data_IF_779796610928
#
_entry.id   IF_779796610928
#
_cell.length_a   1.000
_cell.length_b   1.000
_cell.length_c   1.000
_cell.angle_alpha   90.00
_cell.angle_beta   90.00
_cell.angle_gamma   90.00
#
_symmetry.space_group_name_H-M   'P 1'
#
loop_
_entity.id
_entity.type
_entity.pdbx_description
1 polymer ?
#
# COMPACT_ATOMS: atom_id res chain seq x y z
N UNK A 1 4.23 10.01 26.61
CA UNK A 1 3.57 10.08 25.11
C UNK A 1 1.96 10.82 25.70
N UNK A 2 1.86 11.82 25.13
CA UNK A 2 0.63 12.49 25.66
C UNK A 2 -0.74 12.11 24.73
N UNK A 3 -1.71 12.05 25.83
CA UNK A 3 -2.66 10.94 24.95
C UNK A 3 -3.64 12.05 24.60
N UNK A 4 -4.11 12.51 23.28
CA UNK A 4 -4.88 13.25 22.50
C UNK A 4 -6.09 12.47 22.47
N UNK A 5 -7.29 13.02 21.73
CA UNK A 5 -8.57 12.72 21.42
C UNK A 5 -8.45 11.88 20.01
N UNK A 6 -7.55 12.47 19.14
CA UNK A 6 -6.92 11.68 18.10
C UNK A 6 -6.85 10.77 18.19
N UNK A 7 -5.51 10.34 19.12
CA UNK A 7 -5.09 8.74 19.59
C UNK A 7 -5.72 7.90 20.31
N UNK A 8 -7.16 8.19 20.81
CA UNK A 8 -8.12 7.52 21.36
C UNK A 8 -8.80 7.14 20.23
N UNK A 9 -9.23 7.71 19.42
CA UNK A 9 -10.31 7.46 18.19
C UNK A 9 -9.87 6.24 17.39
N UNK A 10 -8.53 6.94 16.72
CA UNK A 10 -7.29 6.14 16.16
C UNK A 10 -8.00 4.51 16.73
N UNK A 11 -7.17 4.37 18.17
CA UNK A 11 -7.01 3.64 18.82
C UNK A 11 -8.22 2.61 18.79
N UNK A 12 -9.84 3.13 19.19
CA UNK A 12 -10.84 2.62 19.39
C UNK A 12 -11.49 1.67 17.99
N UNK A 13 -11.27 3.03 16.56
CA UNK A 13 -11.25 2.40 15.67
C UNK A 13 -10.00 1.05 14.85
N UNK A 14 -8.76 0.92 15.52
CA UNK A 14 -8.09 -0.81 15.49
C UNK A 14 -8.82 -1.52 16.00
N UNK A 15 -9.63 -1.25 17.39
CA UNK A 15 -10.47 -2.34 17.76
C UNK A 15 -11.48 -2.73 17.03
N UNK A 16 -12.04 -2.24 16.18
CA UNK A 16 -13.61 -2.40 15.83
C UNK A 16 -13.16 -3.23 13.88
N UNK A 17 -11.75 -3.00 13.80
CA UNK A 17 -11.39 -3.40 12.98
C UNK A 17 -10.57 -5.26 12.89
N UNK A 18 -10.11 -5.48 14.22
CA UNK A 18 -10.23 -6.63 14.83
C UNK A 18 -10.44 -8.03 14.05
N UNK A 19 -12.14 -8.01 13.94
CA UNK A 19 -12.72 -9.07 13.18
C UNK A 19 -12.02 -9.09 11.59
N UNK A 20 -12.16 -8.49 11.17
CA UNK A 20 -11.58 -8.16 9.77
C UNK A 20 -10.29 -9.06 9.79
N UNK A 21 -9.08 -8.43 10.68
CA UNK A 21 -7.49 -8.98 10.61
C UNK A 21 -7.88 -10.26 10.91
N UNK A 22 -8.49 -10.92 11.83
CA UNK A 22 -8.98 -12.28 12.07
C UNK A 22 -9.12 -13.35 10.84
N UNK A 23 -10.36 -12.60 9.93
CA UNK A 23 -10.51 -13.23 8.79
C UNK A 23 -9.75 -13.48 7.38
N UNK A 24 -8.77 -11.70 7.62
CA UNK A 24 -7.68 -11.80 6.85
C UNK A 24 -6.46 -13.18 7.39
N UNK A 25 -5.88 -13.63 8.66
CA UNK A 25 -4.73 -14.02 9.15
C UNK A 25 -4.98 -15.51 8.20
N UNK A 26 -6.34 -15.99 7.21
CA UNK A 26 -6.22 -17.29 6.52
C UNK A 26 -5.62 -17.28 5.36
N UNK A 27 -5.67 -16.00 5.09
CA UNK A 27 -4.80 -15.78 3.41
C UNK A 27 -3.33 -15.09 3.09
N UNK A 28 -2.72 -14.97 4.52
CA UNK A 28 -1.23 -14.42 4.89
C UNK A 28 -0.38 -15.01 3.73
N UNK A 29 -0.73 -16.23 3.75
CA UNK A 29 0.38 -17.26 3.06
C UNK A 29 0.26 -17.55 1.60
N UNK A 30 -0.95 -16.43 0.99
CA UNK A 30 -1.08 -17.00 -0.49
C UNK A 30 -2.87 -17.60 -0.71
N UNK A 31 -2.94 -18.72 0.48
CA UNK A 31 -4.12 -19.64 0.48
C UNK A 31 -5.42 -18.69 -0.09
N UNK A 32 -5.70 -19.25 -1.36
CA UNK A 32 -6.91 -18.65 -2.08
C UNK A 32 -6.55 -17.56 -3.14
N UNK A 33 -4.80 -16.94 -3.37
CA UNK A 33 -5.14 -16.41 -4.38
C UNK A 33 -4.50 -16.80 -5.46
N UNK A 34 -5.45 -16.58 -6.68
CA UNK A 34 -5.71 -16.89 -7.98
C UNK A 34 -4.85 -16.66 -8.80
N UNK A 35 -4.54 -15.50 -8.45
CA UNK A 35 -3.57 -14.38 -9.88
C UNK A 35 -1.99 -14.83 -9.58
N UNK A 36 -1.37 -15.54 -10.48
CA UNK A 36 0.12 -15.75 -9.98
C UNK A 36 0.67 -14.79 -10.22
N UNK A 37 0.44 -13.59 -10.37
CA UNK A 37 1.14 -12.42 -10.49
C UNK A 37 1.11 -11.76 -8.37
N UNK A 38 0.07 -11.77 -8.19
CA UNK A 38 -0.09 -11.54 -6.60
C UNK A 38 0.42 -12.63 -5.71
N UNK A 39 0.16 -13.96 -6.20
CA UNK A 39 0.68 -15.10 -5.62
C UNK A 39 2.33 -15.17 -5.50
N UNK A 40 2.83 -14.43 -6.44
CA UNK A 40 4.63 -14.79 -6.52
C UNK A 40 4.87 -13.32 -5.44
N UNK A 41 4.31 -12.37 -5.21
CA UNK A 41 4.50 -11.17 -4.70
C UNK A 41 4.10 -11.33 -3.12
N UNK A 42 3.25 -12.07 -2.53
CA UNK A 42 2.84 -12.67 -1.56
C UNK A 42 4.39 -13.43 -1.13
N UNK A 43 4.83 -14.13 -1.99
CA UNK A 43 5.92 -15.41 -1.68
C UNK A 43 7.00 -14.52 -1.54
N UNK A 44 7.70 -13.92 -2.29
CA UNK A 44 8.70 -12.90 -2.46
C UNK A 44 8.85 -11.95 -1.94
N UNK A 45 7.54 -11.19 -2.18
CA UNK A 45 7.95 -9.67 -1.32
C UNK A 45 7.10 -9.93 0.33
N UNK A 46 6.13 -10.42 0.44
CA UNK A 46 5.42 -10.22 1.98
C UNK A 46 5.56 -11.34 2.81
N UNK A 47 6.29 -11.94 2.49
CA UNK A 47 6.75 -13.34 3.58
C UNK A 47 8.55 -13.06 3.85
N UNK A 48 9.46 -12.07 2.83
CA UNK A 48 10.71 -11.73 2.80
C UNK A 48 10.55 -11.12 4.21
N UNK A 49 11.71 -11.26 5.28
CA UNK A 49 11.83 -10.17 6.29
C UNK A 49 12.84 -9.36 5.97
N UNK A 50 14.28 -10.00 5.09
CA UNK A 50 15.08 -9.35 4.64
C UNK A 50 15.20 -8.46 2.95
N UNK A 51 16.21 -7.97 2.55
CA UNK A 51 16.32 -7.09 1.34
C UNK A 51 16.65 -8.35 1.10
N UNK A 52 16.07 -8.32 -0.30
CA UNK A 52 16.47 -9.37 -1.90
C UNK A 52 17.48 -8.23 -2.66
N UNK A 53 17.75 -7.19 -2.47
CA UNK A 53 18.62 -6.47 -3.46
C UNK A 53 19.77 -5.66 -2.26
N UNK A 54 20.97 -5.32 -2.97
CA UNK A 54 22.22 -4.56 -2.34
C UNK A 54 21.13 -2.81 -2.37
N UNK A 55 20.32 -2.50 -3.76
CA UNK A 55 19.50 -1.25 -3.58
C UNK A 55 18.70 -1.03 -2.60
N UNK A 56 18.96 0.00 -1.89
CA UNK A 56 18.60 0.36 -0.58
C UNK A 56 17.90 1.84 -0.63
N UNK A 57 17.38 2.59 -1.61
CA UNK A 57 17.24 3.91 -2.08
C UNK A 57 15.80 4.13 -1.57
N UNK A 58 14.82 3.35 -1.61
CA UNK A 58 13.38 3.48 -1.21
C UNK A 58 13.26 3.04 0.37
N UNK A 59 14.41 1.63 0.90
CA UNK A 59 13.92 1.46 2.31
C UNK A 59 14.41 2.42 3.02
N UNK A 60 15.90 3.25 2.66
CA UNK A 60 16.34 4.45 3.17
C UNK A 60 15.47 5.35 3.51
N UNK A 61 14.85 5.84 2.07
CA UNK A 61 13.97 6.76 2.13
C UNK A 61 12.68 6.73 3.12
N UNK A 62 11.85 5.25 2.96
CA UNK A 62 10.80 5.37 4.03
C UNK A 62 11.34 5.27 5.52
N UNK A 63 12.15 4.38 5.74
CA UNK A 63 12.96 4.54 7.09
C UNK A 63 13.10 6.45 7.80
N UNK A 64 13.27 6.95 6.65
CA UNK A 64 14.08 8.64 6.80
C UNK A 64 12.09 8.90 7.52
N UNK A 65 11.07 8.64 6.86
CA UNK A 65 9.91 9.01 7.28
C UNK A 65 9.14 8.23 8.66
N UNK A 66 10.18 7.24 9.06
CA UNK A 66 9.78 6.67 10.17
C UNK A 66 8.53 5.21 10.33
N UNK A 67 8.53 5.21 8.38
CA UNK A 67 8.01 3.62 7.96
C UNK A 67 8.50 2.65 9.05
N UNK A 68 7.60 1.67 9.20
CA UNK A 68 7.72 0.51 10.17
C UNK A 68 8.99 -0.47 8.91
N UNK A 69 9.77 -1.10 9.81
CA UNK A 69 11.22 -1.55 9.28
C UNK A 69 10.64 -2.45 8.41
N UNK A 70 9.97 -3.05 8.55
CA UNK A 70 9.24 -4.35 8.06
C UNK A 70 8.77 -3.93 6.33
N UNK A 71 7.62 -2.99 6.73
CA UNK A 71 6.96 -2.59 5.63
C UNK A 71 7.79 -1.80 4.70
N UNK A 72 9.00 -1.15 5.21
CA UNK A 72 9.93 -0.77 3.98
C UNK A 72 11.00 -2.24 3.36
N UNK A 73 10.88 -2.76 3.98
CA UNK A 73 12.00 -4.23 3.40
C UNK A 73 10.56 -4.54 2.16
N UNK A 74 9.25 -4.88 2.46
CA UNK A 74 8.70 -5.23 1.37
C UNK A 74 8.93 -4.49 0.34
N UNK A 75 8.34 -2.95 0.41
CA UNK A 75 8.52 -2.15 -0.39
C UNK A 75 9.34 -1.83 -1.27
N UNK A 76 11.11 -2.12 -0.45
CA UNK A 76 11.76 -2.37 -1.64
C UNK A 76 11.90 -3.63 -2.31
N UNK A 77 11.56 -4.56 -2.08
CA UNK A 77 11.96 -6.06 -2.55
C UNK A 77 9.89 -5.90 -3.68
N UNK A 78 9.31 -5.35 -3.15
CA UNK A 78 8.56 -4.99 -4.29
C UNK A 78 8.74 -4.34 -5.52
N UNK A 79 9.71 -3.02 -5.20
CA UNK A 79 10.17 -2.76 -6.33
C UNK A 79 11.37 -2.80 -7.24
N UNK A 80 11.81 -3.99 -6.50
CA UNK A 80 12.83 -5.27 -7.75
C UNK A 80 12.18 -6.03 -8.35
N UNK A 81 11.19 -6.43 -7.19
CA UNK A 81 10.21 -7.74 -8.15
C UNK A 81 9.43 -7.46 -9.48
N UNK A 82 8.64 -5.97 -9.14
CA UNK A 82 8.28 -5.38 -10.15
C UNK A 82 9.01 -4.96 -11.79
N UNK A 83 10.27 -4.76 -11.36
CA UNK A 83 11.57 -4.05 -11.70
C UNK A 83 11.35 -2.47 -11.78
N UNK A 84 11.08 -2.28 -11.03
CA UNK A 84 10.64 -0.69 -11.05
C UNK A 84 11.96 0.19 -10.85
N UNK A 85 12.11 0.86 -11.75
CA UNK A 85 13.38 1.74 -11.48
C UNK A 85 13.55 3.05 -10.69
N UNK A 86 11.97 3.89 -10.62
CA UNK A 86 11.90 5.09 -10.12
C UNK A 86 10.74 5.18 -8.67
N UNK A 87 10.66 6.19 -8.16
CA UNK A 87 9.76 5.93 -6.73
C UNK A 87 9.29 7.55 -6.29
N UNK A 88 8.53 8.26 -6.18
CA UNK A 88 8.32 9.33 -4.93
C UNK A 88 7.58 9.13 -4.41
N UNK A 89 7.81 9.65 -3.52
CA UNK A 89 7.16 9.89 -1.90
C UNK A 89 5.80 10.91 -1.77
N UNK A 90 5.26 10.98 -1.54
CA UNK A 90 4.23 12.32 -0.63
C UNK A 90 4.33 13.47 -1.73
N UNK A 91 4.15 12.94 -2.67
CA UNK A 91 4.60 13.73 -3.91
C UNK A 91 2.82 15.01 -5.21
N UNK A 92 2.77 15.41 -5.40
CA UNK A 92 1.81 16.12 -5.77
C UNK A 92 1.30 15.32 -7.08
N UNK A 93 0.18 15.81 -7.22
CA UNK A 93 -0.41 14.57 -8.42
C UNK A 93 0.29 14.94 -10.02
N UNK A 94 0.63 16.18 -10.13
CA UNK A 94 1.46 16.97 -11.15
C UNK A 94 2.83 16.01 -11.13
N UNK A 95 3.25 15.62 -10.23
CA UNK A 95 4.62 15.37 -10.14
C UNK A 95 4.47 13.61 -10.54
N UNK A 96 3.54 12.83 -10.83
CA UNK A 96 3.74 11.61 -10.82
C UNK A 96 4.20 11.20 -12.16
N UNK A 97 3.85 12.11 -13.25
CA UNK A 97 4.86 11.51 -14.60
C UNK A 97 6.09 10.89 -14.39
N UNK A 98 5.97 9.79 -15.47
CA UNK A 98 7.64 8.94 -15.17
C UNK A 98 8.02 8.24 -14.32
N UNK A 99 7.10 7.95 -13.51
CA UNK A 99 7.49 7.56 -11.69
C UNK A 99 6.54 6.29 -12.39
N UNK A 100 7.38 5.05 -11.89
CA UNK A 100 6.89 3.39 -11.96
C UNK A 100 6.07 3.28 -10.35
N UNK A 101 6.51 4.01 -9.17
CA UNK A 101 6.25 3.73 -8.18
C UNK A 101 5.85 4.68 -7.45
N UNK A 102 4.82 5.41 -6.97
CA UNK A 102 4.35 6.52 -5.94
C UNK A 102 3.40 5.72 -4.71
N UNK A 103 4.34 6.76 -3.25
CA UNK A 103 3.64 5.97 -2.06
C UNK A 103 3.37 7.20 -1.13
N UNK A 104 2.09 7.41 -1.07
CA UNK A 104 1.33 8.20 -0.24
C UNK A 104 1.47 7.61 1.50
N UNK A 105 2.17 8.81 2.17
CA UNK A 105 2.17 8.63 3.46
C UNK A 105 1.35 8.68 4.23
N UNK A 106 0.86 8.57 5.50
CA UNK A 106 0.08 8.95 6.41
C UNK A 106 0.06 10.68 6.74
N UNK A 107 0.98 11.25 5.62
CA UNK A 107 0.88 12.76 5.87
C UNK A 107 -0.18 13.32 4.63
N UNK A 108 -0.46 12.08 3.68
CA UNK A 108 -1.01 13.15 2.89
C UNK A 108 -2.96 12.64 3.21
N UNK A 109 -3.39 13.61 3.23
CA UNK A 109 -4.72 14.05 3.36
C UNK A 109 -5.99 12.79 2.93
N UNK A 110 -6.71 12.24 2.89
CA UNK A 110 -7.78 11.14 3.13
C UNK A 110 -8.46 11.88 2.04
N UNK A 111 -8.82 12.95 1.71
CA UNK A 111 -9.45 13.40 0.62
C UNK A 111 -8.76 14.14 -1.02
N UNK A 112 -7.16 13.98 -0.37
CA UNK A 112 -6.77 13.82 -1.89
C UNK A 112 -6.16 12.64 -2.25
N UNK A 113 -6.32 11.26 -1.74
CA UNK A 113 -5.86 10.39 -2.06
C UNK A 113 -6.57 9.77 -3.58
N UNK A 114 -8.42 10.37 -3.74
CA UNK A 114 -9.04 9.81 -4.85
C UNK A 114 -8.09 10.74 -6.30
N UNK A 115 -7.84 11.88 -5.80
CA UNK A 115 -7.29 12.26 -7.05
C UNK A 115 -5.54 11.73 -7.19
N UNK A 116 -4.81 11.76 -6.47
CA UNK A 116 -3.45 11.10 -6.63
C UNK A 116 -3.77 9.51 -7.75
N UNK A 117 -4.87 8.58 -6.70
CA UNK A 117 -5.31 7.52 -7.44
C UNK A 117 -5.48 7.61 -8.99
N UNK A 118 -6.36 9.00 -9.03
CA UNK A 118 -6.76 9.02 -10.48
C UNK A 118 -5.73 9.35 -11.55
N UNK A 119 -4.89 10.31 -10.70
CA UNK A 119 -3.67 10.23 -11.64
C UNK A 119 -2.73 9.47 -12.13
N UNK A 120 -2.24 8.43 -10.81
CA UNK A 120 -1.54 7.35 -10.96
C UNK A 120 -1.69 6.57 -11.62
N UNK A 121 -3.38 6.51 -11.88
CA UNK A 121 -3.84 5.45 -13.20
C UNK A 121 -3.46 5.88 -14.55
N UNK A 122 -3.86 7.25 -14.88
CA UNK A 122 -3.66 8.15 -16.57
C UNK A 122 -1.81 7.75 -16.59
N UNK A 123 -1.26 8.02 -15.68
CA UNK A 123 0.30 7.51 -16.26
C UNK A 123 0.89 6.20 -15.29
N UNK A 124 -0.03 5.42 -15.71
CA UNK A 124 0.07 3.75 -15.46
C UNK A 124 1.04 3.62 -14.38
N UNK A 125 0.74 4.28 -13.32
CA UNK A 125 2.22 4.01 -12.12
C UNK A 125 1.21 3.53 -11.00
N UNK A 126 1.93 2.34 -10.22
CA UNK A 126 1.99 1.81 -8.93
C UNK A 126 1.86 3.01 -7.98
N UNK A 127 0.74 2.87 -7.43
CA UNK A 127 0.11 3.59 -6.07
C UNK A 127 -0.04 2.98 -5.08
N UNK A 128 1.18 3.00 -4.21
CA UNK A 128 0.79 2.46 -2.72
C UNK A 128 0.50 3.68 -1.62
N UNK A 129 -0.70 3.04 -1.16
CA UNK A 129 -1.06 4.31 0.01
C UNK A 129 -0.75 3.05 1.31
N UNK A 130 0.11 3.80 2.01
CA UNK A 130 0.65 3.63 3.81
C UNK A 130 -0.71 3.54 4.74
N UNK A 131 -1.12 2.73 5.68
CA UNK A 131 -2.14 2.59 6.34
C UNK A 131 -3.49 3.03 6.24
N UNK A 132 -3.93 1.98 5.35
CA UNK A 132 -4.93 2.52 4.12
C UNK A 132 -6.72 2.33 5.64
N UNK A 133 -6.07 1.76 7.01
CA UNK A 133 -7.03 1.54 7.99
C UNK A 133 -6.50 2.72 8.83
N UNK A 134 -6.04 3.67 8.48
CA UNK A 134 -5.25 4.92 9.66
C UNK A 134 -6.69 5.29 10.54
N UNK A 135 -7.60 5.88 10.18
CA UNK A 135 -8.65 6.01 10.53
C UNK A 135 -10.12 5.84 9.42
N UNK A 136 -11.35 6.40 10.03
CA UNK A 136 -12.60 5.93 9.59
C UNK A 136 -12.74 6.39 7.97
N UNK A 137 -12.05 7.98 8.13
CA UNK A 137 -11.98 8.84 6.77
C UNK A 137 -11.27 8.68 5.63
N UNK A 138 -10.15 8.05 5.63
CA UNK A 138 -9.02 6.96 4.95
C UNK A 138 -9.30 6.09 4.72
N UNK A 139 -10.24 5.00 5.83
CA UNK A 139 -10.51 3.97 5.65
C UNK A 139 -11.95 3.49 4.28
N UNK A 140 -12.55 4.65 4.59
CA UNK A 140 -13.90 4.99 3.81
C UNK A 140 -13.61 5.53 2.07
N UNK A 141 -11.97 6.36 1.69
CA UNK A 141 -11.57 7.13 0.88
C UNK A 141 -10.76 5.60 0.09
N UNK A 142 -9.75 5.06 0.78
CA UNK A 142 -9.18 3.62 0.41
C UNK A 142 -10.33 2.70 -0.35
N UNK A 143 -11.34 2.90 0.42
CA UNK A 143 -12.56 1.93 0.13
C UNK A 143 -13.23 1.95 -1.36
N UNK A 144 -13.35 3.07 -1.15
CA UNK A 144 -13.96 3.71 -2.40
C UNK A 144 -13.28 3.68 -3.58
N UNK A 145 -12.21 3.95 -3.23
CA UNK A 145 -10.83 3.94 -4.46
C UNK A 145 -11.02 2.70 -5.09
N UNK A 146 -10.57 1.80 -4.36
CA UNK A 146 -10.35 0.39 -4.68
C UNK A 146 -11.41 -0.37 -5.62
N UNK A 147 -13.16 0.36 -5.01
CA UNK A 147 -14.07 0.14 -5.49
C UNK A 147 -13.97 0.63 -7.04
N UNK A 148 -13.46 2.07 -7.30
CA UNK A 148 -13.51 2.48 -8.34
C UNK A 148 -12.16 2.16 -9.13
N UNK A 149 -11.15 1.14 -8.65
CA UNK A 149 -10.21 1.10 -9.22
C UNK A 149 -10.01 0.11 -10.58
N UNK A 150 -9.84 -0.10 -11.76
CA UNK A 150 -10.25 -0.84 -12.42
C UNK A 150 -9.30 -2.32 -12.94
N UNK A 151 -8.15 -2.07 -12.48
CA UNK A 151 -7.04 -3.17 -12.25
C UNK A 151 -7.02 -3.83 -11.19
N UNK A 152 -5.78 -4.74 -10.44
CA UNK A 152 -5.55 -5.61 -9.83
C UNK A 152 -5.24 -4.14 -8.61
N UNK A 153 -5.76 -4.63 -7.21
CA UNK A 153 -5.34 -4.36 -6.05
C UNK A 153 -5.38 -5.03 -5.07
N UNK A 154 -4.51 -4.63 -3.95
CA UNK A 154 -3.56 -5.53 -3.13
C UNK A 154 -3.83 -4.87 -1.81
N UNK A 155 -4.81 -5.06 -1.01
CA UNK A 155 -4.92 -4.58 0.84
C UNK A 155 -3.42 -5.71 1.31
N UNK A 156 -2.70 -5.36 1.97
CA UNK A 156 -1.54 -5.86 2.61
C UNK A 156 -1.88 -5.13 4.47
N UNK A 157 -2.59 -4.90 4.81
CA UNK A 157 -2.83 -4.50 6.11
C UNK A 157 -2.15 -3.23 6.29
N UNK A 158 -0.94 -3.22 5.80
CA UNK A 158 0.18 -2.23 6.27
C UNK A 158 -0.01 -1.14 5.53
N UNK A 159 -0.21 -1.38 4.06
CA UNK A 159 -0.75 -0.64 3.26
C UNK A 159 -1.18 -1.09 1.88
N UNK A 160 -2.20 -0.04 1.34
CA UNK A 160 -2.94 -0.84 -0.05
C UNK A 160 -1.86 -0.32 -1.62
N UNK A 161 -1.66 -1.28 -2.03
CA UNK A 161 -1.53 -1.30 -3.92
C UNK A 161 -2.52 -1.11 -4.84
N UNK A 162 -2.48 -0.73 -5.48
CA UNK A 162 -3.26 -0.05 -6.53
C UNK A 162 -2.09 -0.02 -8.04
N UNK A 163 -2.34 -1.38 -8.69
CA UNK A 163 -1.43 -1.87 -10.23
C UNK A 163 -2.35 -0.93 -10.89
N UNK A 164 -1.52 -0.26 -12.07
CA UNK A 164 -1.96 0.50 -12.92
C UNK A 164 -0.87 -0.59 -14.18
N UNK A 165 -1.29 -1.77 -14.37
CA UNK A 165 -0.48 -2.45 -15.54
C UNK A 165 -1.08 -3.37 -15.97
N UNK A 166 -2.61 -2.94 -16.48
CA UNK A 166 -3.61 -4.03 -17.54
C UNK A 166 -3.66 -5.25 -16.89
N UNK A 167 -3.47 -5.78 -15.82
CA UNK A 167 -4.02 -6.94 -15.05
C UNK A 167 -5.40 -6.53 -14.67
N UNK A 168 -6.29 -7.81 -14.98
CA UNK A 168 -7.86 -7.87 -14.57
C UNK A 168 -8.22 -7.04 -13.01
N UNK A 169 -9.80 -6.40 -13.38
CA UNK A 169 -9.69 -6.31 -11.36
C UNK A 169 -9.77 -7.37 -10.56
N UNK A 170 -9.28 -7.38 -9.81
CA UNK A 170 -9.26 -8.41 -8.84
C UNK A 170 -8.58 -7.44 -7.15
N UNK A 171 -9.34 -7.85 -6.23
CA UNK A 171 -9.22 -7.38 -4.96
C UNK A 171 -8.79 -8.69 -4.46
N UNK A 172 -7.51 -8.50 -3.33
CA UNK A 172 -6.76 -9.14 -1.99
C UNK A 172 -7.06 -8.09 -1.30
N UNK A 173 -7.42 -9.27 -0.22
CA UNK A 173 -7.35 -8.63 1.29
C UNK A 173 -6.34 -9.49 2.06
N UNK A 174 -4.59 -9.33 1.78
CA UNK A 174 -4.18 -10.64 3.09
C UNK A 174 -4.21 -9.98 4.01
#
# INVERSE_FOLDING_TARGET
MKITGRNIKRRLYGLRTLPSKLKRARYFRGHGVHSPFVYSIVREVFMRSELNTERRELYDALMKINVAKRRAIQLQNLMEHCKYATFKIDCEPQQIKDCDMVIASIDIPAEELATLADKAREEQTTLCIMSPSLDHQRDKACQAIVEAHPCTSVDNHGYLLLFNNYLPKQKFRL
#
